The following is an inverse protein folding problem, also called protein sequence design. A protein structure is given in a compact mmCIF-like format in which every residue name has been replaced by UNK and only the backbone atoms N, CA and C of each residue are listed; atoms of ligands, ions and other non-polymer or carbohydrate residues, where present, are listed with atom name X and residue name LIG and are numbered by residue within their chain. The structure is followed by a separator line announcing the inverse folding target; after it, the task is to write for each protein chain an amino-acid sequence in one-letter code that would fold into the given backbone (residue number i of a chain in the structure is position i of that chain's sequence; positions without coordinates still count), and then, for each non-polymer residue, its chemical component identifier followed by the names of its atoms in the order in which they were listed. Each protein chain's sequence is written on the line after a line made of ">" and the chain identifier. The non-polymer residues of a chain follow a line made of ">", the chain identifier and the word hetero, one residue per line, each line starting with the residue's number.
data_IF_771824972001
#
_entry.id   IF_771824972001
#
_cell.length_a   1.000
_cell.length_b   1.000
_cell.length_c   1.000
_cell.angle_alpha   90.00
_cell.angle_beta   90.00
_cell.angle_gamma   90.00
#
_symmetry.space_group_name_H-M   'P 1'
#
loop_
_entity.id
_entity.type
_entity.pdbx_description
1 polymer ?
#
# COMPACT_ATOMS: atom_id res chain seq x y z
N UNK A 1 -4.80 3.47 18.21
CA UNK A 1 -4.23 4.06 17.18
C UNK A 1 -4.83 3.44 16.00
N UNK A 2 -5.22 3.73 15.17
CA UNK A 2 -5.40 2.76 13.67
C UNK A 2 -4.34 3.81 12.91
N UNK A 3 -3.52 2.74 12.03
CA UNK A 3 -2.49 3.24 11.45
C UNK A 3 -2.26 2.41 9.95
N UNK A 4 -2.47 3.42 8.81
CA UNK A 4 -2.77 3.03 7.74
C UNK A 4 -0.98 3.27 6.82
N UNK A 5 -0.96 2.83 5.32
CA UNK A 5 0.20 3.05 4.66
C UNK A 5 -0.68 3.28 2.86
N UNK A 6 0.37 5.06 2.94
CA UNK A 6 0.01 5.11 1.28
C UNK A 6 0.87 5.20 1.02
N UNK A 7 0.93 4.81 -0.96
CA UNK A 7 1.71 4.84 -1.50
C UNK A 7 1.18 5.38 -2.72
N UNK A 8 2.64 5.88 -3.53
CA UNK A 8 2.02 6.45 -4.58
C UNK A 8 2.07 5.39 -6.16
N UNK A 9 1.81 4.59 -6.69
CA UNK A 9 2.49 3.62 -7.58
C UNK A 9 2.88 4.20 -8.64
N UNK A 10 4.42 4.38 -8.66
CA UNK A 10 4.78 4.01 -9.98
C UNK A 10 5.63 3.02 -11.22
N UNK A 11 6.34 2.81 -12.10
CA UNK A 11 6.99 2.00 -12.63
C UNK A 11 7.95 1.50 -11.95
N UNK A 12 8.73 2.31 -11.10
CA UNK A 12 9.78 2.27 -10.56
C UNK A 12 9.77 1.64 -9.29
N UNK A 13 8.43 1.80 -8.74
CA UNK A 13 8.06 1.06 -7.36
C UNK A 13 8.02 0.11 -7.08
N UNK A 14 7.36 -0.63 -5.76
CA UNK A 14 6.98 -2.02 -6.11
C UNK A 14 5.95 -2.55 -5.83
N UNK A 15 5.63 -3.70 -7.14
CA UNK A 15 4.26 -3.64 -7.21
C UNK A 15 3.48 -3.39 -6.08
N UNK A 16 1.90 -2.88 -5.94
CA UNK A 16 0.93 -2.41 -5.51
C UNK A 16 0.17 -4.05 -4.54
N UNK A 17 0.33 -4.82 -5.08
CA UNK A 17 -0.05 -6.33 -4.97
C UNK A 17 1.10 -7.07 -3.96
N UNK A 18 2.12 -6.88 -4.34
CA UNK A 18 3.04 -7.17 -3.35
C UNK A 18 3.22 -6.55 -1.94
N UNK A 19 2.93 -5.03 -2.17
CA UNK A 19 3.03 -4.16 -1.30
C UNK A 19 1.81 -5.01 0.49
N UNK A 20 0.52 -5.08 -0.31
CA UNK A 20 -0.17 -5.24 0.30
C UNK A 20 -0.38 -6.34 1.19
N UNK A 21 -0.07 -7.32 0.39
CA UNK A 21 0.67 -8.81 1.25
C UNK A 21 1.67 -8.39 2.37
N UNK A 22 2.82 -7.58 1.95
CA UNK A 22 3.47 -7.38 2.82
C UNK A 22 2.79 -6.73 3.97
N UNK A 23 1.84 -5.67 4.27
CA UNK A 23 1.01 -4.76 4.67
C UNK A 23 0.53 -5.27 5.82
N UNK A 24 -0.15 -6.78 5.30
CA UNK A 24 -1.47 -7.75 6.21
C UNK A 24 -0.03 -8.05 6.98
N UNK A 25 0.73 -8.98 6.58
CA UNK A 25 1.51 -9.73 7.02
C UNK A 25 2.25 -9.00 8.48
N UNK A 26 2.04 -7.74 8.38
CA UNK A 26 2.40 -6.80 9.26
C UNK A 26 1.34 -6.29 10.47
N UNK A 27 0.20 -6.77 10.35
CA UNK A 27 -0.64 -5.77 10.37
C UNK A 27 -1.34 -4.86 10.29
N UNK A 28 -1.36 -4.58 9.52
CA UNK A 28 -1.57 -2.97 8.58
C UNK A 28 -3.06 -3.21 8.61
N UNK A 29 -4.39 -2.89 8.86
CA UNK A 29 -5.70 -2.77 8.39
C UNK A 29 -6.04 -2.17 6.78
N UNK A 30 -4.94 -0.97 6.48
CA UNK A 30 -5.70 -0.59 5.66
C UNK A 30 -4.46 0.25 4.59
N UNK A 31 -4.47 0.19 3.59
CA UNK A 31 -3.68 0.28 2.00
C UNK A 31 -4.20 1.38 1.48
N UNK A 32 -3.65 2.34 1.15
CA UNK A 32 -4.31 3.63 0.52
C UNK A 32 -3.40 4.10 -0.90
N UNK A 33 -3.72 3.86 -1.74
CA UNK A 33 -3.39 4.14 -3.43
C UNK A 33 -4.61 5.71 -3.79
N UNK A 34 -3.80 6.58 -4.58
CA UNK A 34 -4.67 7.61 -5.36
C UNK A 34 -4.85 7.32 -6.50
N UNK A 35 -5.54 8.02 -7.20
CA UNK A 35 -6.49 8.10 -8.25
C UNK A 35 -5.74 8.65 -9.14
N UNK A 36 -5.17 7.93 -10.52
CA UNK A 36 -4.64 8.48 -11.06
C UNK A 36 -5.31 9.38 -12.45
N UNK A 37 -6.01 9.03 -12.31
CA UNK A 37 -7.60 9.42 -13.56
C UNK A 37 -7.65 11.26 -13.61
#
# INVERSE_FOLDING_TARGET
>A
MLYGVAMFPTDYAIRPDDLARALEQRGFESFFVPEHT
#
